data_IF_598429793190
#
_entry.id   IF_598429793190
#
_cell.length_a   1.000
_cell.length_b   1.000
_cell.length_c   1.000
_cell.angle_alpha   90.00
_cell.angle_beta   90.00
_cell.angle_gamma   90.00
#
_symmetry.space_group_name_H-M   'P 1'
#
loop_
_entity.id
_entity.type
_entity.pdbx_description
1 polymer ?
#
# COMPACT_ATOMS: atom_id res chain seq x y z
N UNK A 1 -40.74 -18.57 2.74
CA UNK A 1 -40.71 -17.57 1.56
C UNK A 1 -39.03 -17.15 2.23
N UNK A 2 -37.68 -17.79 1.39
CA UNK A 2 -36.43 -16.99 1.01
C UNK A 2 -36.34 -15.53 1.04
N UNK A 3 -36.01 -15.17 1.86
CA UNK A 3 -36.14 -13.24 1.41
C UNK A 3 -34.49 -12.88 0.80
N UNK A 4 -34.42 -12.66 -0.82
CA UNK A 4 -33.67 -12.07 -1.27
C UNK A 4 -32.94 -11.46 -0.15
N UNK A 5 -31.39 -11.47 -0.40
CA UNK A 5 -30.73 -10.40 0.10
C UNK A 5 -30.00 -9.52 -0.76
N UNK A 6 -29.65 -8.31 -0.65
CA UNK A 6 -28.51 -7.91 -1.72
C UNK A 6 -27.24 -8.59 -2.24
N UNK A 7 -26.47 -9.31 -1.62
CA UNK A 7 -25.78 -10.33 -2.10
C UNK A 7 -26.00 -11.65 -3.11
N UNK A 8 -27.01 -11.80 -2.52
CA UNK A 8 -27.79 -13.24 -3.41
C UNK A 8 -28.29 -12.39 -4.63
N UNK A 9 -28.97 -11.27 -4.80
CA UNK A 9 -28.83 -10.32 -5.90
C UNK A 9 -28.15 -10.09 -6.86
N UNK A 10 -26.68 -9.77 -6.00
CA UNK A 10 -25.69 -9.04 -7.40
C UNK A 10 -25.34 -10.68 -7.83
N UNK A 11 -24.95 -11.56 -7.43
CA UNK A 11 -24.93 -12.79 -7.80
C UNK A 11 -25.38 -13.10 -9.11
N UNK A 12 -26.62 -12.58 -8.97
CA UNK A 12 -27.63 -13.23 -9.91
C UNK A 12 -26.96 -12.44 -11.17
N UNK A 13 -26.88 -11.32 -11.43
CA UNK A 13 -26.44 -10.02 -12.10
C UNK A 13 -25.30 -10.10 -12.34
N UNK A 14 -24.23 -11.01 -12.37
CA UNK A 14 -22.77 -11.41 -12.66
C UNK A 14 -22.09 -9.89 -12.11
N UNK A 15 -22.20 -9.13 -11.02
CA UNK A 15 -21.85 -8.29 -11.27
C UNK A 15 -21.38 -6.89 -11.94
N UNK A 16 -22.29 -7.23 -13.13
CA UNK A 16 -22.75 -5.93 -13.98
C UNK A 16 -23.15 -4.44 -13.71
N UNK A 17 -21.41 -3.85 -12.63
CA UNK A 17 -21.94 -2.66 -12.31
C UNK A 17 -22.36 -2.10 -10.90
N UNK A 18 -22.75 -3.35 -10.44
CA UNK A 18 -23.44 -3.51 -8.78
C UNK A 18 -22.18 -3.45 -7.75
N UNK A 19 -22.86 -2.91 -6.87
CA UNK A 19 -22.46 -2.80 -5.41
C UNK A 19 -22.98 -3.02 -4.08
N UNK A 20 -22.92 -3.82 -2.88
CA UNK A 20 -23.37 -3.69 -1.99
C UNK A 20 -22.74 -2.73 -0.84
N UNK A 21 -23.62 -1.45 -0.17
CA UNK A 21 -23.03 -0.84 0.99
C UNK A 21 -24.12 -1.33 2.03
N UNK A 22 -23.58 -1.42 3.04
CA UNK A 22 -24.66 -1.34 4.50
C UNK A 22 -25.61 -2.24 4.13
N UNK A 23 -25.60 -3.07 3.61
CA UNK A 23 -26.99 -4.36 3.60
C UNK A 23 -27.94 -3.64 2.35
N UNK A 24 -27.54 -2.75 1.76
CA UNK A 24 -28.00 -2.13 0.43
C UNK A 24 -27.92 -1.72 -0.64
N UNK A 25 -28.32 -2.29 -1.99
CA UNK A 25 -27.89 -2.44 -3.70
C UNK A 25 -27.59 -1.42 -4.20
N UNK A 26 -26.31 -0.84 -4.60
CA UNK A 26 -25.99 0.43 -5.63
C UNK A 26 -25.49 -0.03 -6.82
N UNK A 27 -26.12 0.64 -7.59
CA UNK A 27 -24.89 0.96 -9.38
C UNK A 27 -23.77 1.97 -9.09
N UNK A 28 -22.83 1.22 -9.42
CA UNK A 28 -21.72 1.44 -9.50
C UNK A 28 -21.60 3.02 -10.55
N UNK A 29 -22.22 2.75 -12.03
CA UNK A 29 -22.16 3.67 -12.85
C UNK A 29 -22.95 4.68 -12.51
N UNK A 30 -24.25 4.85 -11.82
CA UNK A 30 -25.08 5.67 -11.29
C UNK A 30 -25.07 6.13 -9.93
N UNK A 31 -24.30 5.92 -9.05
CA UNK A 31 -24.34 5.68 -7.59
C UNK A 31 -25.26 6.21 -7.22
N UNK A 32 -26.34 5.11 -7.23
CA UNK A 32 -27.43 5.48 -6.82
C UNK A 32 -28.58 4.16 -5.80
N UNK A 33 -28.98 3.56 -5.45
CA UNK A 33 -29.32 2.95 -4.56
C UNK A 33 -30.55 2.64 -5.19
N UNK A 34 -30.54 0.97 -5.49
CA UNK A 34 -31.50 0.45 -6.16
C UNK A 34 -32.25 -0.77 -5.43
N UNK A 35 -33.66 -0.75 -5.57
CA UNK A 35 -34.07 -1.99 -4.68
C UNK A 35 -34.05 -3.52 -4.79
N UNK A 36 -32.86 -3.96 -3.73
CA UNK A 36 -33.11 -5.38 -4.59
C UNK A 36 -33.85 -6.57 -4.23
N UNK A 37 -35.27 -6.17 -3.84
CA UNK A 37 -36.31 -6.66 -4.04
C UNK A 37 -36.92 -7.10 -5.40
N UNK A 38 -37.02 -6.00 -5.93
CA UNK A 38 -37.52 -5.95 -7.08
C UNK A 38 -36.63 -6.38 -8.24
N UNK A 39 -36.86 -7.22 -9.10
CA UNK A 39 -35.78 -7.90 -10.27
C UNK A 39 -35.70 -6.79 -11.61
N UNK A 40 -37.11 -6.53 -11.88
CA UNK A 40 -37.94 -5.65 -12.61
C UNK A 40 -37.39 -4.57 -13.15
N UNK A 41 -36.76 -4.13 -11.47
CA UNK A 41 -36.82 -2.52 -11.52
C UNK A 41 -34.82 -2.24 -11.48
N UNK A 42 -34.25 -3.21 -11.39
CA UNK A 42 -32.61 -3.45 -11.47
C UNK A 42 -31.92 -3.68 -13.07
N UNK A 43 -33.38 -4.84 -13.61
CA UNK A 43 -33.20 -4.87 -15.12
C UNK A 43 -33.46 -3.19 -15.95
N UNK A 44 -34.68 -2.57 -15.89
CA UNK A 44 -34.80 -1.30 -16.38
C UNK A 44 -34.06 -0.56 -16.35
N UNK A 45 -33.25 0.11 -14.96
CA UNK A 45 -32.21 0.68 -14.34
C UNK A 45 -30.91 0.69 -15.45
N UNK A 46 -30.44 -1.13 -15.71
CA UNK A 46 -29.27 -1.41 -16.53
C UNK A 46 -29.43 -0.96 -18.17
N UNK A 47 -30.89 -1.04 -18.10
CA UNK A 47 -31.17 -0.72 -20.28
C UNK A 47 -31.21 0.86 -20.25
N UNK A 48 -31.25 2.09 -19.23
CA UNK A 48 -31.20 2.72 -18.95
C UNK A 48 -30.51 3.47 -20.67
N UNK A 49 -30.58 4.54 -21.76
CA UNK A 49 -29.58 5.34 -21.83
C UNK A 49 -28.15 6.09 -20.76
N UNK A 50 -29.35 6.66 -19.50
CA UNK A 50 -28.45 7.24 -18.95
C UNK A 50 -27.30 6.13 -17.90
N UNK A 51 -27.80 5.01 -17.73
CA UNK A 51 -27.03 4.10 -17.34
C UNK A 51 -25.93 3.80 -18.28
N UNK A 52 -26.14 3.14 -19.66
CA UNK A 52 -25.23 2.77 -20.76
C UNK A 52 -23.91 3.65 -21.09
N UNK A 53 -24.18 5.18 -21.09
CA UNK A 53 -23.65 6.75 -21.15
C UNK A 53 -22.49 6.21 -19.83
N UNK A 54 -23.11 6.38 -18.72
CA UNK A 54 -22.12 6.31 -17.51
C UNK A 54 -21.34 5.31 -17.28
N UNK A 55 -21.87 3.94 -17.61
CA UNK A 55 -21.34 2.37 -17.66
C UNK A 55 -20.12 2.89 -18.47
N UNK A 56 -19.76 3.44 -19.89
CA UNK A 56 -19.11 3.83 -20.95
C UNK A 56 -18.10 5.03 -20.30
N UNK A 57 -18.07 5.98 -19.34
CA UNK A 57 -17.25 6.70 -19.06
C UNK A 57 -16.88 6.08 -17.45
N UNK A 58 -17.41 5.04 -16.81
CA UNK A 58 -16.71 4.59 -16.15
C UNK A 58 -15.84 3.20 -16.57
N UNK A 59 -16.36 3.31 -17.38
CA UNK A 59 -15.20 2.09 -18.18
C UNK A 59 -13.59 2.98 -19.07
N UNK A 60 -14.54 3.91 -19.58
CA UNK A 60 -12.88 5.02 -19.87
C UNK A 60 -12.01 5.43 -18.44
N UNK A 61 -12.41 5.73 -17.55
CA UNK A 61 -12.16 5.90 -16.54
C UNK A 61 -11.31 4.94 -15.67
N UNK A 62 -11.83 3.63 -15.76
CA UNK A 62 -11.13 2.44 -15.42
C UNK A 62 -9.92 2.12 -16.41
N UNK A 63 -10.51 2.43 -17.49
CA UNK A 63 -8.74 2.38 -18.35
C UNK A 63 -7.81 2.82 -18.64
N UNK A 64 -7.67 4.42 -17.50
CA UNK A 64 -6.82 5.07 -17.13
C UNK A 64 -5.82 4.84 -15.70
N UNK A 65 -6.61 3.25 -15.47
CA UNK A 65 -5.81 2.88 -13.64
C UNK A 65 -4.86 1.96 -14.25
N UNK A 66 -4.42 1.62 -15.33
CA UNK A 66 -3.44 0.29 -15.56
C UNK A 66 -2.11 0.76 -16.22
N UNK A 67 -1.87 1.73 -16.16
CA UNK A 67 -0.23 1.70 -16.55
C UNK A 67 0.40 3.34 -16.15
N UNK A 68 -0.16 3.99 -15.15
CA UNK A 68 1.05 5.04 -14.58
C UNK A 68 0.67 4.98 -13.42
N UNK A 69 2.38 4.70 -12.82
CA UNK A 69 2.40 5.07 -11.33
C UNK A 69 1.57 6.60 -11.12
N UNK A 70 0.91 6.50 -9.88
CA UNK A 70 -0.14 7.75 -9.94
C UNK A 70 1.21 8.54 -9.05
N UNK A 71 1.10 10.12 -9.97
CA UNK A 71 2.31 10.98 -9.40
C UNK A 71 2.43 10.98 -8.02
N UNK A 72 0.85 10.99 -7.28
CA UNK A 72 1.33 10.96 -5.51
C UNK A 72 1.66 9.76 -5.48
N UNK A 73 1.80 8.54 -5.61
CA UNK A 73 2.46 7.32 -4.97
C UNK A 73 3.80 7.36 -5.57
N UNK A 74 4.41 8.15 -6.69
CA UNK A 74 5.71 8.29 -6.56
C UNK A 74 6.41 8.85 -5.98
N UNK A 75 5.69 10.03 -5.49
CA UNK A 75 5.66 11.22 -4.68
C UNK A 75 6.11 11.09 -3.08
N UNK A 76 4.80 9.91 -2.58
CA UNK A 76 5.08 9.41 -1.48
C UNK A 76 6.57 8.43 -1.45
N UNK A 77 6.67 8.03 -2.42
CA UNK A 77 7.45 6.96 -2.65
C UNK A 77 8.95 7.20 -2.11
N UNK A 78 9.42 8.14 -3.08
CA UNK A 78 10.36 9.50 -2.76
C UNK A 78 10.89 9.69 -1.50
N UNK A 79 9.70 10.23 -1.19
CA UNK A 79 9.45 11.03 0.45
C UNK A 79 9.41 9.80 1.51
N UNK A 80 9.20 8.56 1.39
CA UNK A 80 9.24 7.57 2.60
C UNK A 80 10.72 6.71 2.41
N UNK A 81 11.33 7.33 1.10
CA UNK A 81 13.32 6.26 1.25
C UNK A 81 13.82 7.51 1.33
N UNK A 82 13.39 9.28 0.53
CA UNK A 82 14.10 9.85 1.12
C UNK A 82 14.70 10.34 2.74
N UNK A 83 13.46 10.21 3.40
CA UNK A 83 13.48 10.31 4.92
C UNK A 83 14.00 9.27 5.63
N UNK A 84 13.97 7.64 4.99
CA UNK A 84 14.44 6.66 5.66
C UNK A 84 15.85 6.95 5.06
N UNK A 85 16.85 6.89 4.13
CA UNK A 85 17.94 7.09 3.97
C UNK A 85 18.60 8.44 4.50
N UNK A 86 17.99 9.12 5.13
CA UNK A 86 18.55 10.29 5.76
C UNK A 86 17.85 9.84 7.00
N UNK A 87 17.82 8.83 7.41
CA UNK A 87 17.41 8.87 9.24
C UNK A 87 16.54 9.83 10.03
N UNK A 88 15.58 10.32 8.96
CA UNK A 88 14.64 11.67 9.67
C UNK A 88 13.45 10.80 9.91
N UNK A 89 13.51 10.97 11.29
CA UNK A 89 11.66 10.97 11.36
C UNK A 89 10.66 11.45 10.89
N UNK A 90 9.56 10.66 10.31
CA UNK A 90 8.41 11.48 9.62
C UNK A 90 7.34 12.35 10.13
N UNK A 91 7.65 12.12 11.50
CA UNK A 91 6.91 13.19 12.45
C UNK A 91 7.42 14.52 12.48
N UNK A 92 9.14 14.85 11.89
CA UNK A 92 9.59 16.03 11.29
C UNK A 92 8.65 16.80 10.25
N UNK A 93 7.67 16.11 9.44
CA UNK A 93 7.00 16.81 8.46
C UNK A 93 6.37 17.83 9.26
N UNK A 94 5.51 17.26 9.86
CA UNK A 94 4.61 18.16 11.02
C UNK A 94 4.86 19.42 11.42
N UNK A 95 6.14 19.73 11.64
CA UNK A 95 6.54 20.66 11.97
C UNK A 95 6.36 21.99 11.13
N UNK A 96 5.69 23.20 11.70
CA UNK A 96 5.21 24.20 11.19
C UNK A 96 6.38 24.96 10.09
N UNK A 97 7.48 25.19 10.64
CA UNK A 97 8.80 25.44 9.70
C UNK A 97 8.41 24.60 8.12
N UNK A 98 8.71 23.37 8.52
CA UNK A 98 8.95 22.61 7.24
C UNK A 98 7.46 22.46 6.75
N UNK A 99 6.63 22.46 7.02
CA UNK A 99 4.93 22.47 6.23
C UNK A 99 4.56 24.09 5.52
N UNK A 100 5.97 25.18 6.33
CA UNK A 100 5.23 26.63 5.69
C UNK A 100 6.47 26.21 4.18
N UNK A 101 7.32 25.68 4.35
CA UNK A 101 8.68 25.35 2.97
C UNK A 101 7.89 24.32 2.17
N UNK A 102 7.59 24.16 2.58
CA UNK A 102 6.77 23.14 1.55
C UNK A 102 5.71 23.26 0.54
N UNK A 103 4.84 24.02 1.39
CA UNK A 103 3.52 24.61 1.05
C UNK A 103 3.96 26.01 0.30
N UNK A 104 5.19 26.50 0.22
CA UNK A 104 5.62 27.99 -0.56
C UNK A 104 6.15 27.32 -1.94
N UNK A 105 7.02 26.21 -1.93
CA UNK A 105 7.87 26.01 -3.03
C UNK A 105 7.29 24.44 -3.48
N UNK A 106 6.24 23.76 -3.31
CA UNK A 106 5.69 22.66 -3.58
C UNK A 106 4.51 23.21 -4.36
N UNK A 107 4.42 22.38 -5.85
CA UNK A 107 3.42 22.98 -6.73
C UNK A 107 1.84 22.49 -6.38
N UNK A 108 0.93 22.79 -6.71
CA UNK A 108 -0.32 22.69 -5.94
C UNK A 108 -0.88 21.20 -6.03
N UNK A 109 -0.49 20.30 -6.98
CA UNK A 109 -0.62 19.02 -7.08
C UNK A 109 0.28 18.00 -5.91
N UNK A 110 1.24 18.12 -5.73
CA UNK A 110 2.21 17.91 -4.52
C UNK A 110 1.80 18.15 -3.12
N UNK A 111 0.09 17.99 -2.53
CA UNK A 111 0.09 18.11 -1.42
C UNK A 111 1.22 17.37 -0.38
N UNK A 112 1.84 17.92 0.48
CA UNK A 112 2.44 17.13 1.51
C UNK A 112 1.69 16.20 2.32
N UNK A 113 2.08 15.04 2.25
CA UNK A 113 1.24 13.67 3.19
C UNK A 113 0.90 13.90 4.33
N UNK A 114 0.26 12.91 5.34
CA UNK A 114 0.23 13.10 6.40
C UNK A 114 1.00 12.26 7.09
N UNK A 115 1.57 12.30 8.35
CA UNK A 115 2.07 10.92 8.70
C UNK A 115 2.07 9.29 8.65
N UNK A 116 0.77 9.74 8.76
CA UNK A 116 -0.12 8.92 8.56
C UNK A 116 -0.21 7.84 6.98
N UNK A 117 -0.49 8.84 6.34
CA UNK A 117 -0.20 7.88 4.95
C UNK A 117 1.46 7.43 4.79
N UNK A 118 2.55 8.82 5.03
CA UNK A 118 3.77 8.05 5.15
C UNK A 118 3.68 6.74 5.64
N UNK A 119 3.26 6.54 6.82
CA UNK A 119 3.39 5.47 7.78
C UNK A 119 2.73 3.77 6.81
N UNK A 120 1.87 4.39 6.55
CA UNK A 120 0.55 3.70 5.64
C UNK A 120 1.46 2.75 4.50
N UNK A 121 2.57 4.01 4.06
CA UNK A 121 3.08 3.55 2.37
C UNK A 121 4.43 2.96 3.04
N UNK A 122 4.55 3.16 3.93
CA UNK A 122 6.34 2.01 4.87
C UNK A 122 6.28 0.92 4.27
N UNK A 123 5.41 0.22 4.56
CA UNK A 123 5.32 -1.41 4.20
C UNK A 123 5.58 -1.74 3.32
N UNK A 124 5.09 -1.32 2.05
CA UNK A 124 5.25 -1.16 0.71
C UNK A 124 6.79 -1.09 -0.08
N UNK A 125 6.95 -0.27 0.68
CA UNK A 125 8.40 0.21 0.12
C UNK A 125 9.77 -0.59 0.70
N UNK A 126 9.55 -1.12 2.41
CA UNK A 126 10.12 -2.02 2.79
C UNK A 126 10.26 -3.17 2.25
N UNK A 127 9.19 -3.92 1.58
CA UNK A 127 9.02 -4.89 0.77
C UNK A 127 9.70 -5.29 -0.47
N UNK A 128 9.44 -4.07 -1.26
CA UNK A 128 10.27 -3.98 -2.13
C UNK A 128 12.00 -3.39 -2.13
N UNK A 129 12.44 -3.36 -1.21
CA UNK A 129 13.69 -3.36 -0.62
C UNK A 129 14.44 -4.33 -0.58
N UNK A 130 13.44 -5.05 0.61
CA UNK A 130 13.47 -6.80 0.72
C UNK A 130 14.34 -7.47 -0.56
N UNK A 131 12.98 -7.20 -1.43
CA UNK A 131 12.76 -8.29 -2.63
C UNK A 131 14.13 -7.38 -3.56
N UNK A 132 14.71 -6.48 -3.57
CA UNK A 132 16.29 -6.23 -4.27
C UNK A 132 17.63 -6.56 -3.44
N UNK A 133 17.26 -6.60 -1.93
CA UNK A 133 18.38 -7.47 -1.23
C UNK A 133 18.21 -9.18 -1.63
N UNK A 134 17.12 -9.48 -1.74
CA UNK A 134 17.21 -11.28 -1.70
C UNK A 134 17.39 -11.40 -3.27
N UNK A 135 17.05 -10.28 -4.15
CA UNK A 135 17.76 -10.64 -5.61
C UNK A 135 18.86 -10.44 -5.52
N UNK A 136 19.63 -9.47 -4.90
CA UNK A 136 21.01 -8.87 -4.99
C UNK A 136 21.98 -10.45 -4.44
N UNK A 137 21.68 -11.54 -3.59
CA UNK A 137 21.94 -12.17 -2.95
C UNK A 137 21.65 -13.54 -3.49
N UNK A 138 20.97 -13.58 -4.86
CA UNK A 138 20.53 -14.83 -5.67
C UNK A 138 21.27 -15.73 -6.74
N UNK A 139 21.44 -16.30 -6.46
CA UNK A 139 22.37 -17.44 -7.13
C UNK A 139 23.79 -17.56 -6.67
N UNK A 140 24.32 -16.53 -5.40
CA UNK A 140 25.35 -16.42 -4.41
C UNK A 140 25.68 -16.82 -3.93
N UNK A 141 27.55 -17.21 -3.36
CA UNK A 141 27.79 -17.65 -2.16
C UNK A 141 27.30 -16.80 -1.26
N UNK A 142 27.35 -16.84 0.15
CA UNK A 142 27.09 -16.03 1.23
C UNK A 142 27.63 -15.97 2.28
N UNK A 143 28.36 -15.48 3.00
CA UNK A 143 28.48 -15.54 4.87
C UNK A 143 26.88 -15.21 5.47
N UNK A 144 27.13 -16.19 6.36
CA UNK A 144 25.73 -15.33 7.28
C UNK A 144 26.23 -15.25 8.73
N UNK A 145 25.74 -13.59 9.04
CA UNK A 145 26.20 -13.59 10.52
C UNK A 145 25.15 -13.04 10.84
N UNK A 146 25.27 -13.80 12.33
CA UNK A 146 23.62 -13.67 13.34
C UNK A 146 24.66 -13.08 14.69
N UNK A 147 24.09 -11.86 15.31
CA UNK A 147 24.62 -11.49 16.29
C UNK A 147 23.34 -11.40 17.26
N UNK A 148 23.61 -11.91 18.62
CA UNK A 148 22.76 -11.56 19.66
C UNK A 148 22.63 -10.29 20.76
N UNK A 149 21.86 -9.14 21.02
CA UNK A 149 22.22 -8.32 21.25
C UNK A 149 21.29 -7.54 22.08
N UNK A 150 21.43 -6.87 22.64
CA UNK A 150 20.04 -5.58 23.44
C UNK A 150 20.29 -4.55 23.01
N UNK A 151 18.68 -3.84 22.66
CA UNK A 151 18.82 -2.49 22.38
C UNK A 151 18.51 -1.36 23.23
N UNK A 152 18.73 -0.37 22.92
CA UNK A 152 18.25 1.29 24.07
C UNK A 152 17.62 1.00 24.76
N UNK A 153 16.07 0.42 24.76
CA UNK A 153 15.35 -0.12 25.43
C UNK A 153 15.31 -1.59 26.12
N UNK A 154 16.57 -1.64 26.18
CA UNK A 154 17.12 -2.92 26.75
C UNK A 154 15.99 -4.58 26.40
N UNK A 155 15.47 -4.67 24.95
CA UNK A 155 15.02 -5.79 24.24
C UNK A 155 16.03 -6.37 23.54
N UNK A 156 15.70 -7.61 24.39
CA UNK A 156 16.69 -8.48 23.21
C UNK A 156 16.35 -8.95 21.60
N UNK A 157 17.77 -8.29 20.72
CA UNK A 157 17.46 -8.62 19.77
C UNK A 157 18.33 -9.25 19.21
N UNK A 158 17.76 -10.66 18.05
CA UNK A 158 18.88 -11.10 16.66
C UNK A 158 18.67 -10.56 15.70
N UNK A 159 20.09 -10.07 15.28
CA UNK A 159 20.06 -9.51 13.92
C UNK A 159 21.12 -10.82 13.11
N UNK A 160 20.36 -10.41 11.92
CA UNK A 160 20.89 -11.44 10.59
C UNK A 160 21.51 -10.70 9.42
N UNK A 161 22.53 -11.13 9.51
CA UNK A 161 23.63 -9.82 8.16
C UNK A 161 23.92 -10.87 7.27
N UNK A 162 24.15 -10.48 5.97
CA UNK A 162 24.25 -11.43 4.81
C UNK A 162 25.57 -10.64 4.33
N UNK A 163 26.73 -11.29 3.58
CA UNK A 163 27.82 -10.59 3.21
C UNK A 163 27.64 -11.61 1.38
N UNK A 164 27.97 -10.83 0.51
CA UNK A 164 28.03 -11.71 -0.88
C UNK A 164 29.68 -12.23 -0.79
N UNK A 165 30.25 -13.44 -1.17
CA UNK A 165 31.23 -13.70 -1.08
C UNK A 165 31.79 -14.01 -2.51
N UNK A 166 31.59 -12.54 -3.50
CA UNK A 166 32.03 -12.40 -4.96
C UNK A 166 33.28 -11.60 -4.52
N UNK A 167 34.60 -11.49 -4.94
CA UNK A 167 35.49 -10.31 -4.95
C UNK A 167 35.56 -9.28 -6.25
N UNK A 168 34.51 -9.88 -6.85
CA UNK A 168 34.22 -8.57 -8.17
C UNK A 168 32.99 -7.90 -7.43
N UNK A 169 32.14 -7.99 -6.98
CA UNK A 169 31.15 -7.38 -6.82
C UNK A 169 30.65 -6.68 -5.05
N UNK A 170 29.78 -5.56 -5.18
CA UNK A 170 29.67 -5.20 -3.51
C UNK A 170 29.88 -5.89 -2.45
N UNK A 171 30.76 -6.21 -1.63
CA UNK A 171 30.76 -7.19 -0.32
C UNK A 171 30.42 -6.16 0.96
N UNK A 172 29.52 -5.40 0.51
CA UNK A 172 29.19 -4.51 1.27
C UNK A 172 27.72 -5.22 2.69
N UNK A 173 27.76 -5.59 3.68
CA UNK A 173 27.67 -6.25 4.99
C UNK A 173 25.92 -5.55 4.46
N UNK A 174 24.77 -6.44 4.67
CA UNK A 174 23.20 -6.28 4.71
C UNK A 174 22.75 -6.92 5.40
N UNK A 175 21.72 -5.91 6.28
CA UNK A 175 21.19 -6.55 7.50
C UNK A 175 19.76 -6.34 6.94
N UNK A 176 19.73 -8.02 7.33
CA UNK A 176 18.29 -8.79 6.26
C UNK A 176 17.57 -8.66 7.26
N UNK A 177 17.05 -9.07 8.40
CA UNK A 177 16.47 -9.02 9.39
C UNK A 177 17.17 -8.73 10.91
N UNK A 178 16.20 -8.65 11.94
CA UNK A 178 15.74 -8.47 12.91
C UNK A 178 14.89 -8.90 13.86
N UNK A 179 15.10 -9.61 14.83
CA UNK A 179 14.25 -10.43 15.21
C UNK A 179 14.16 -10.22 16.84
N UNK A 180 12.79 -9.74 17.46
CA UNK A 180 12.60 -9.16 19.09
C UNK A 180 12.62 -10.50 19.53
N UNK A 181 13.50 -11.20 20.60
CA UNK A 181 14.01 -12.54 21.07
C UNK A 181 12.63 -11.65 22.64
N UNK A 182 12.56 -12.90 23.21
CA UNK A 182 11.91 -12.45 24.83
C UNK A 182 12.84 -12.94 26.19
N UNK A 183 14.25 -13.33 25.45
CA UNK A 183 14.98 -13.32 26.66
C UNK A 183 16.40 -13.28 25.75
N UNK A 184 17.55 -13.01 26.01
CA UNK A 184 19.20 -13.48 25.18
C UNK A 184 19.78 -14.57 25.95
N UNK A 185 20.30 -15.09 25.25
CA UNK A 185 21.07 -16.35 26.11
C UNK A 185 22.54 -15.52 26.94
N UNK A 186 22.80 -14.70 26.58
CA UNK A 186 23.85 -13.18 27.17
C UNK A 186 23.03 -13.51 28.17
N UNK A 187 23.14 -14.38 29.59
CA UNK A 187 23.55 -13.70 31.19
C UNK A 187 24.34 -12.37 31.23
N UNK A 188 24.35 -11.13 31.59
CA UNK A 188 24.92 -9.80 32.60
C UNK A 188 24.78 -10.67 33.64
#
# INVERSE_FOLDING_TARGET
MSKITPQKRISQFNNKGLSVKKQKLYCVACDQELDHLRKSIIESHLLTPKHIQNSKNVASQKALDFSEENSRDLFLKDLVIGFGSANVPFHKINKKFFRRIFNKYLQPEYKLPSVTSLRRFLPKIYKEELKKIVTFFADSKVALLCDETSDSLNRSVFQIILIKLDLNSDNRPKLVDTLFLEAVNFET
#
